data_IF_908687543435
#
_entry.id   IF_908687543435
#
_cell.length_a   1.000
_cell.length_b   1.000
_cell.length_c   1.000
_cell.angle_alpha   90.00
_cell.angle_beta   90.00
_cell.angle_gamma   90.00
#
_symmetry.space_group_name_H-M   'P 1'
#
loop_
_entity.id
_entity.type
_entity.pdbx_description
1 polymer ?
#
# COMPACT_ATOMS: atom_id res chain seq x y z
N UNK A 1 11.03 -11.94 28.36
CA UNK A 1 10.80 -11.96 27.22
C UNK A 1 10.16 -11.38 26.50
N UNK A 2 10.01 -10.79 25.43
CA UNK A 2 8.98 -9.75 24.91
C UNK A 2 8.28 -10.93 24.04
N UNK A 3 6.93 -11.66 24.44
CA UNK A 3 6.39 -12.56 24.25
C UNK A 3 6.33 -12.16 22.35
N UNK A 4 7.00 -13.23 21.56
CA UNK A 4 6.88 -13.57 19.97
C UNK A 4 5.68 -13.43 19.21
N UNK A 5 4.75 -13.05 20.23
CA UNK A 5 3.39 -12.64 19.60
C UNK A 5 3.17 -11.43 19.62
N UNK A 6 3.35 -10.67 19.97
CA UNK A 6 3.56 -8.78 19.61
C UNK A 6 4.38 -8.33 18.86
N UNK A 7 5.26 -9.07 18.15
CA UNK A 7 5.95 -8.99 16.90
C UNK A 7 4.97 -9.24 15.54
N UNK A 8 4.68 -10.47 15.77
CA UNK A 8 3.91 -11.35 14.95
C UNK A 8 2.69 -10.29 14.38
N UNK A 9 1.98 -9.92 15.92
CA UNK A 9 1.06 -9.10 15.63
C UNK A 9 1.43 -7.46 15.11
N UNK A 10 2.31 -7.16 15.38
CA UNK A 10 2.62 -6.03 15.20
C UNK A 10 3.10 -6.03 13.24
N UNK A 11 3.84 -7.22 12.87
CA UNK A 11 3.87 -7.57 11.45
C UNK A 11 2.87 -7.60 10.93
N UNK A 12 1.42 -8.43 11.30
CA UNK A 12 0.33 -8.49 10.69
C UNK A 12 -0.38 -7.13 9.98
N UNK A 13 -0.83 -6.17 11.41
CA UNK A 13 -1.08 -5.01 11.31
C UNK A 13 -0.42 -3.70 10.66
N UNK A 14 1.62 -3.62 10.26
CA UNK A 14 1.56 -3.35 8.97
C UNK A 14 1.24 -3.56 8.14
N UNK A 15 1.07 -4.87 7.35
CA UNK A 15 0.77 -5.58 6.22
C UNK A 15 -0.38 -5.00 6.00
N UNK A 16 -1.66 -4.83 6.98
CA UNK A 16 -3.04 -4.44 6.97
C UNK A 16 -3.28 -3.31 6.83
N UNK A 17 -2.10 -2.49 6.88
CA UNK A 17 -2.24 -0.56 6.86
C UNK A 17 -1.20 -0.53 5.51
N UNK A 18 -0.29 -1.00 5.46
CA UNK A 18 0.04 -1.27 3.44
C UNK A 18 -1.41 -1.69 2.66
N UNK A 19 -1.72 -2.46 2.65
CA UNK A 19 -3.47 -2.52 2.54
C UNK A 19 -3.94 -1.47 2.26
N UNK A 20 -4.25 -1.49 3.20
CA UNK A 20 -5.40 -0.28 3.78
C UNK A 20 -4.47 1.04 2.65
N UNK A 21 -3.80 1.61 2.90
CA UNK A 21 -2.96 2.85 2.13
C UNK A 21 -3.23 2.53 -0.01
N UNK A 22 -2.40 1.20 -0.10
CA UNK A 22 -3.00 0.68 -1.42
C UNK A 22 -4.42 1.06 -1.83
N UNK A 23 -5.19 0.32 -1.35
CA UNK A 23 -6.52 0.62 -1.80
C UNK A 23 -7.17 1.61 -1.51
N UNK A 24 -6.65 2.68 -1.54
CA UNK A 24 -7.35 4.17 -0.99
C UNK A 24 -6.63 4.65 -1.97
N UNK A 25 -5.28 4.82 -2.15
CA UNK A 25 -4.59 5.23 -3.44
C UNK A 25 -5.23 5.10 -4.58
N UNK A 26 -4.41 3.63 -5.14
CA UNK A 26 -5.15 2.78 -6.44
C UNK A 26 -6.68 2.81 -6.83
N UNK A 27 -7.10 2.79 -5.73
CA UNK A 27 -8.62 2.67 -5.57
C UNK A 27 -8.90 4.31 -6.40
N UNK A 28 -8.76 5.58 -5.80
CA UNK A 28 -8.87 6.63 -6.58
C UNK A 28 -8.40 7.27 -7.91
N UNK A 29 -7.39 6.27 -7.77
CA UNK A 29 -6.65 6.52 -9.27
C UNK A 29 -7.25 5.88 -10.37
N UNK A 30 -7.57 4.50 -9.63
CA UNK A 30 -8.92 3.74 -10.82
C UNK A 30 -9.94 4.38 -10.56
N UNK A 31 -10.80 4.78 -10.12
CA UNK A 31 -11.80 6.16 -10.22
C UNK A 31 -11.68 6.94 -11.17
N UNK A 32 -10.41 7.45 -11.47
CA UNK A 32 -10.29 8.37 -12.63
C UNK A 32 -10.40 8.04 -13.34
N UNK A 33 -9.15 6.38 -13.85
CA UNK A 33 -8.88 5.55 -14.91
C UNK A 33 -9.99 5.39 -15.50
N UNK A 34 -11.13 4.65 -14.72
CA UNK A 34 -12.32 4.30 -14.90
C UNK A 34 -13.88 4.99 -15.00
N UNK A 35 -13.28 6.28 -14.63
CA UNK A 35 -14.60 7.38 -14.30
C UNK A 35 -15.74 7.11 -15.59
N UNK A 36 -15.49 6.34 -16.23
CA UNK A 36 -16.64 6.54 -17.38
C UNK A 36 -17.68 5.34 -17.38
N UNK A 37 -17.20 4.19 -16.23
CA UNK A 37 -18.22 3.02 -16.15
C UNK A 37 -18.72 3.01 -15.04
N UNK A 38 -19.92 3.54 -15.08
CA UNK A 38 -20.93 3.73 -14.10
C UNK A 38 -20.91 2.62 -12.78
N UNK A 39 -20.92 1.06 -13.52
CA UNK A 39 -20.96 -0.06 -12.64
C UNK A 39 -19.96 -0.59 -11.80
N UNK A 40 -18.78 -0.01 -11.88
CA UNK A 40 -17.80 -0.01 -11.59
C UNK A 40 -16.98 1.12 -10.36
N UNK A 41 -17.89 2.07 -10.86
CA UNK A 41 -17.51 3.51 -9.85
C UNK A 41 -17.96 2.86 -8.16
N UNK A 42 -19.02 2.60 -8.04
CA UNK A 42 -19.58 2.30 -6.56
C UNK A 42 -18.97 1.40 -5.99
N UNK A 43 -18.24 0.08 -6.99
CA UNK A 43 -17.78 -1.08 -6.46
C UNK A 43 -15.64 -0.30 -6.25
N UNK A 44 -15.77 1.02 -6.85
CA UNK A 44 -14.53 1.14 -6.46
C UNK A 44 -14.56 2.17 -5.56
N UNK A 45 -15.50 2.71 -4.76
CA UNK A 45 -15.67 3.80 -3.95
C UNK A 45 -15.69 2.75 -2.61
N UNK A 46 -16.23 1.80 -2.86
CA UNK A 46 -16.94 0.71 -2.23
C UNK A 46 -15.43 -0.16 -1.09
N UNK A 47 -14.33 -0.05 -2.13
CA UNK A 47 -13.02 -0.59 -2.22
C UNK A 47 -12.23 0.23 -1.32
N UNK A 48 -12.43 1.81 -2.06
CA UNK A 48 -11.64 2.74 -1.12
C UNK A 48 -12.13 2.96 0.22
N UNK A 49 -13.42 2.60 0.57
CA UNK A 49 -14.06 2.89 1.70
C UNK A 49 -13.19 1.43 2.67
N UNK A 50 -13.35 0.50 2.35
CA UNK A 50 -12.75 -0.65 3.10
C UNK A 50 -11.39 0.04 3.51
N UNK A 51 -10.87 0.15 2.19
CA UNK A 51 -9.51 1.06 2.47
C UNK A 51 -8.97 1.51 3.85
N UNK A 52 -10.28 2.48 3.76
CA UNK A 52 -9.92 3.41 5.00
C UNK A 52 -10.10 2.90 6.42
N UNK A 53 -11.08 2.18 6.15
CA UNK A 53 -11.73 1.24 7.31
C UNK A 53 -10.30 0.49 7.77
N UNK A 54 -9.25 -0.20 6.76
CA UNK A 54 -8.25 -1.03 7.58
C UNK A 54 -7.71 -0.48 7.86
N UNK A 55 -7.25 0.74 7.25
CA UNK A 55 -6.16 1.96 7.42
C UNK A 55 -6.29 2.55 8.89
N UNK A 56 -7.85 2.23 9.35
CA UNK A 56 -8.03 3.35 10.65
C UNK A 56 -7.47 2.01 11.67
N UNK A 57 -8.22 0.72 11.69
CA UNK A 57 -8.08 -0.22 12.37
C UNK A 57 -6.99 -0.43 12.83
N UNK A 58 -6.25 -0.52 11.50
CA UNK A 58 -4.38 -1.15 11.69
C UNK A 58 -3.13 0.06 12.04
N UNK A 59 -3.98 1.61 11.85
CA UNK A 59 -3.25 2.48 12.64
C UNK A 59 -3.47 2.28 13.96
N UNK A 60 -4.81 2.59 14.79
CA UNK A 60 -5.29 2.32 16.07
C UNK A 60 -4.68 1.28 16.79
N UNK A 61 -4.65 0.13 16.51
CA UNK A 61 -4.22 -1.46 16.61
C UNK A 61 -2.40 -1.16 16.72
N UNK A 62 -2.28 -0.53 15.62
CA UNK A 62 -0.56 -0.34 15.72
C UNK A 62 -0.10 0.61 16.96
N UNK A 63 -0.79 1.25 17.19
CA UNK A 63 -0.27 2.33 18.62
C UNK A 63 -0.82 1.35 20.02
N UNK A 64 -1.56 1.04 19.74
CA UNK A 64 -1.62 0.15 21.57
C UNK A 64 -0.57 -1.51 21.02
N UNK A 65 -0.66 -1.86 20.32
CA UNK A 65 0.68 -2.92 19.79
C UNK A 65 1.71 -2.47 20.09
N UNK A 66 2.44 -1.07 19.99
CA UNK A 66 3.39 -0.78 20.50
C UNK A 66 3.57 -0.61 21.80
N UNK A 67 2.31 0.33 22.57
CA UNK A 67 2.27 0.33 23.54
C UNK A 67 2.38 -1.43 24.61
N UNK A 68 1.49 -2.18 24.29
CA UNK A 68 1.79 -3.63 25.05
C UNK A 68 2.96 -3.86 24.67
N UNK A 69 3.86 -3.74 23.86
CA UNK A 69 5.20 -4.68 23.82
C UNK A 69 6.28 -3.65 24.50
N UNK A 70 6.15 -2.80 24.94
CA UNK A 70 6.44 -1.94 25.94
C UNK A 70 6.63 -2.16 27.04
N UNK A 71 5.34 -2.20 27.76
CA UNK A 71 4.92 -3.12 29.02
C UNK A 71 5.01 -4.30 29.12
N UNK A 72 4.92 -5.12 28.80
CA UNK A 72 5.43 -6.64 28.66
C UNK A 72 4.72 -7.02 29.41
N UNK A 73 3.58 -7.12 30.00
CA UNK A 73 2.48 -8.05 31.05
C UNK A 73 1.56 -8.20 30.61
N UNK A 74 1.54 -8.47 28.82
CA UNK A 74 0.24 -9.20 28.72
C UNK A 74 -0.58 -8.46 27.84
N UNK A 75 -1.44 -8.92 27.62
CA UNK A 75 -2.98 -8.16 26.31
C UNK A 75 -3.23 -6.58 27.17
N UNK A 76 -3.81 -6.61 28.69
CA UNK A 76 -3.39 -5.42 29.72
C UNK A 76 -3.23 -4.47 29.15
N UNK A 77 -1.46 -5.12 29.07
CA UNK A 77 -0.45 -3.53 29.22
C UNK A 77 -0.37 -2.70 27.90
N UNK A 78 -1.28 -3.38 26.52
CA UNK A 78 -1.89 -2.31 25.31
C UNK A 78 -2.76 -1.11 26.03
N UNK A 79 -3.42 -0.94 27.21
CA UNK A 79 -3.76 0.15 28.19
C UNK A 79 -2.63 0.52 29.21
N UNK A 80 -1.59 0.61 29.32
CA UNK A 80 -0.69 0.98 30.50
C UNK A 80 -0.12 2.49 30.14
N UNK A 81 -0.81 3.80 31.18
CA UNK A 81 -1.21 4.91 30.81
C UNK A 81 -0.14 5.63 31.50
N UNK A 82 1.44 4.99 31.54
CA UNK A 82 2.66 5.17 31.75
C UNK A 82 3.14 5.48 30.32
N UNK A 83 2.82 3.98 29.44
CA UNK A 83 3.59 3.76 28.05
C UNK A 83 2.68 4.78 26.92
N UNK A 84 1.38 4.94 27.73
CA UNK A 84 0.80 6.09 26.51
C UNK A 84 0.95 7.16 26.86
N UNK A 85 1.58 7.82 27.74
CA UNK A 85 1.77 9.55 28.34
C UNK A 85 3.49 8.92 27.66
N UNK A 86 3.86 8.57 27.60
CA UNK A 86 5.53 8.25 26.95
C UNK A 86 5.42 8.13 25.41
N UNK A 87 4.47 7.60 24.42
CA UNK A 87 4.71 7.23 23.67
C UNK A 87 4.06 8.51 22.68
N UNK A 88 2.75 8.76 23.35
CA UNK A 88 2.18 10.39 22.56
C UNK A 88 2.87 11.29 22.50
N UNK A 89 4.34 11.86 23.32
CA UNK A 89 5.01 12.68 23.12
C UNK A 89 6.52 12.38 22.61
N UNK A 90 6.21 10.72 21.31
CA UNK A 90 7.62 10.90 20.57
C UNK A 90 6.87 11.31 19.28
N UNK A 91 7.94 10.91 18.00
CA UNK A 91 7.39 11.53 17.12
C UNK A 91 6.99 10.07 16.60
N UNK A 92 7.04 8.59 16.81
CA UNK A 92 6.25 7.75 16.31
C UNK A 92 5.38 7.75 16.72
N UNK A 93 4.85 8.17 18.42
CA UNK A 93 3.29 8.44 18.84
C UNK A 93 2.47 9.58 17.97
N UNK A 94 2.99 10.60 17.54
CA UNK A 94 2.35 11.60 16.63
C UNK A 94 2.14 10.67 15.34
N UNK A 95 3.22 10.17 14.61
CA UNK A 95 3.16 9.46 13.34
C UNK A 95 1.61 8.38 13.70
N UNK A 96 2.06 7.63 14.57
CA UNK A 96 0.66 7.27 14.81
C UNK A 96 -0.91 7.63 14.95
N UNK A 97 -1.07 8.93 15.66
CA UNK A 97 -2.09 9.80 15.73
C UNK A 97 -2.31 10.20 14.32
N UNK A 98 -1.11 10.80 13.60
CA UNK A 98 -1.99 11.77 12.71
C UNK A 98 -2.63 10.73 11.35
N UNK A 99 -2.13 8.93 11.64
CA UNK A 99 -2.52 8.19 10.34
C UNK A 99 -4.09 7.78 11.17
N UNK A 100 -4.64 8.04 12.57
CA UNK A 100 -5.56 7.29 13.01
C UNK A 100 -6.41 8.41 12.96
N UNK A 101 -6.35 9.86 12.87
CA UNK A 101 -7.23 10.85 12.76
C UNK A 101 -7.06 11.17 11.52
N UNK A 102 -6.33 10.88 10.13
CA UNK A 102 -6.50 10.89 8.89
C UNK A 102 -7.48 10.08 8.24
N UNK A 103 -7.22 8.87 8.73
CA UNK A 103 -7.90 7.79 8.14
C UNK A 103 -9.48 7.64 8.59
N UNK A 104 -9.60 8.48 10.29
CA UNK A 104 -10.56 8.68 10.54
C UNK A 104 -11.55 9.58 9.64
N UNK A 105 -11.15 10.61 9.58
CA UNK A 105 -11.59 11.56 8.68
C UNK A 105 -12.50 11.26 7.21
N UNK A 106 -10.86 10.56 6.41
CA UNK A 106 -11.36 9.79 5.09
C UNK A 106 -12.15 8.70 5.38
N UNK A 107 -12.25 7.92 6.33
CA UNK A 107 -13.62 7.02 6.31
C UNK A 107 -15.10 7.26 6.72
N UNK A 108 -14.99 8.64 7.74
CA UNK A 108 -16.19 9.49 7.61
C UNK A 108 -16.31 10.11 6.91
N UNK A 109 -15.69 10.81 5.44
CA UNK A 109 -16.34 11.09 4.49
C UNK A 109 -16.64 10.23 3.40
N UNK A 110 -15.76 8.92 3.00
CA UNK A 110 -16.69 7.81 2.14
C UNK A 110 -17.54 7.76 2.89
N UNK A 111 -18.01 7.43 4.25
CA UNK A 111 -19.23 6.86 4.20
C UNK A 111 -20.38 7.95 4.38
N UNK A 112 -19.94 9.06 4.27
CA UNK A 112 -21.44 10.19 4.00
C UNK A 112 -21.15 10.28 2.51
N UNK A 113 -20.25 9.87 1.82
CA UNK A 113 -19.82 10.11 0.37
C UNK A 113 -21.00 8.88 -0.72
N UNK A 114 -20.51 7.82 0.26
CA UNK A 114 -21.60 6.48 -0.21
C UNK A 114 -23.25 6.75 0.11
N UNK A 115 -23.06 7.24 1.54
CA UNK A 115 -24.97 7.90 1.76
C UNK A 115 -25.35 8.50 0.86
N UNK A 116 -24.90 9.41 0.72
CA UNK A 116 -25.49 10.04 -0.70
C UNK A 116 -25.82 9.32 -2.18
N UNK A 117 -25.60 8.16 -2.23
CA UNK A 117 -25.37 7.96 -3.32
C UNK A 117 -24.97 8.30 -4.53
N UNK A 118 -24.24 9.24 -4.81
CA UNK A 118 -23.72 9.70 -5.79
C UNK A 118 -22.19 9.79 -5.95
N UNK A 119 -22.33 8.89 -7.46
CA UNK A 119 -21.47 8.28 -7.75
C UNK A 119 -19.99 9.37 -8.65
N UNK A 120 -20.20 10.43 -8.04
CA UNK A 120 -19.28 11.42 -8.77
C UNK A 120 -18.53 12.26 -7.95
N UNK A 121 -17.32 12.29 -7.28
CA UNK A 121 -16.63 13.48 -6.92
C UNK A 121 -16.88 14.92 -7.42
N UNK A 122 -17.21 16.13 -6.41
CA UNK A 122 -16.85 17.66 -6.65
C UNK A 122 -15.24 18.00 -6.53
N UNK A 123 -15.22 18.56 -7.46
CA UNK A 123 -13.87 19.74 -7.77
C UNK A 123 -13.54 19.77 -5.78
N UNK A 124 -14.53 20.19 -5.37
CA UNK A 124 -14.06 20.15 -3.91
C UNK A 124 -14.36 18.94 -2.83
N UNK A 125 -14.95 18.21 -2.96
CA UNK A 125 -14.79 16.84 -2.42
C UNK A 125 -13.20 16.36 -3.07
N UNK A 126 -12.91 16.25 -3.96
CA UNK A 126 -11.72 15.68 -4.64
C UNK A 126 -10.30 16.45 -3.98
N UNK A 127 -10.68 18.02 -3.63
CA UNK A 127 -9.50 18.52 -3.28
C UNK A 127 -9.42 18.27 -1.05
N UNK A 128 -10.97 18.46 -0.60
CA UNK A 128 -10.68 17.62 0.69
C UNK A 128 -9.67 16.26 0.99
N UNK A 129 -10.64 15.42 -0.34
CA UNK A 129 -10.08 13.84 -0.12
C UNK A 129 -8.13 13.92 -0.58
N UNK A 130 -7.93 15.16 -0.94
CA UNK A 130 -6.27 14.79 -1.44
C UNK A 130 -6.03 15.74 -0.01
N UNK A 131 -6.34 16.74 0.25
CA UNK A 131 -5.89 17.13 1.94
C UNK A 131 -5.61 16.17 3.06
N UNK A 132 -6.57 15.57 3.02
CA UNK A 132 -6.41 14.43 4.29
C UNK A 132 -5.71 13.55 3.99
N UNK A 133 -5.78 12.79 3.11
CA UNK A 133 -4.94 11.76 2.33
C UNK A 133 -3.15 11.91 2.52
N UNK A 134 -2.83 13.53 2.68
CA UNK A 134 -1.40 14.11 2.19
C UNK A 134 -0.47 13.76 3.68
N UNK A 135 -1.14 13.82 4.89
CA UNK A 135 -0.55 13.19 5.83
C UNK A 135 -0.31 11.85 6.33
N UNK A 136 -1.10 11.26 5.62
CA UNK A 136 -0.80 9.97 5.78
C UNK A 136 0.05 9.26 5.22
N UNK A 137 0.21 9.86 3.65
CA UNK A 137 1.10 9.04 2.66
C UNK A 137 2.48 9.81 2.92
N UNK A 138 2.49 10.79 4.21
CA UNK A 138 3.85 11.46 4.47
C UNK A 138 4.37 10.83 5.84
N UNK A 139 3.53 10.40 6.69
CA UNK A 139 3.46 9.66 7.92
C UNK A 139 5.00 8.09 7.58
N UNK A 140 4.56 7.88 6.05
CA UNK A 140 5.52 6.07 6.31
C UNK A 140 6.46 6.61 6.24
N UNK A 141 7.10 7.91 5.91
CA UNK A 141 8.69 8.72 6.03
C UNK A 141 9.41 8.47 7.74
N UNK A 142 8.43 8.68 8.32
CA UNK A 142 8.49 9.07 9.76
C UNK A 142 8.57 8.57 11.08
N UNK A 143 8.94 6.84 10.24
CA UNK A 143 8.72 5.73 11.46
C UNK A 143 10.20 5.02 11.07
N UNK A 144 10.72 4.45 12.31
CA UNK A 144 12.25 4.14 12.39
C UNK A 144 13.66 4.25 11.95
N UNK A 145 14.42 3.63 11.66
CA UNK A 145 15.89 4.55 11.34
C UNK A 145 15.86 5.22 9.97
N UNK A 146 14.46 4.61 9.47
CA UNK A 146 14.56 6.13 8.16
C UNK A 146 14.27 7.57 8.67
N UNK A 147 13.73 7.81 9.72
CA UNK A 147 13.94 9.85 10.23
C UNK A 147 15.63 9.58 10.64
N UNK A 148 16.36 8.76 11.08
CA UNK A 148 18.30 9.67 10.79
C UNK A 148 18.23 9.29 9.39
N UNK A 149 17.54 9.19 8.11
CA UNK A 149 18.59 9.42 7.11
C UNK A 149 17.87 10.75 6.32
N UNK A 150 18.71 11.38 5.83
CA UNK A 150 18.56 12.66 4.86
C UNK A 150 17.13 12.86 4.43
N UNK A 151 16.48 13.99 4.44
CA UNK A 151 14.86 14.17 3.63
C UNK A 151 15.26 13.31 2.69
N UNK A 152 16.12 13.87 1.82
CA UNK A 152 15.90 13.05 0.64
C UNK A 152 15.59 11.39 0.82
N UNK A 153 16.35 10.85 1.36
CA UNK A 153 15.91 9.38 1.19
C UNK A 153 14.32 9.10 1.86
N UNK A 154 13.92 9.85 3.14
CA UNK A 154 12.19 10.21 3.47
C UNK A 154 11.46 10.16 2.16
N UNK A 155 11.56 11.27 1.49
CA UNK A 155 10.98 11.83 0.35
C UNK A 155 10.95 10.42 -0.89
N UNK A 156 11.99 9.59 -1.08
CA UNK A 156 12.13 9.08 -1.85
C UNK A 156 11.34 7.60 -0.98
N UNK A 157 11.09 7.45 -0.27
CA UNK A 157 10.49 6.38 1.10
C UNK A 157 8.66 6.59 0.63
N UNK A 158 8.49 8.12 0.93
CA UNK A 158 7.24 8.49 0.62
C UNK A 158 6.69 8.24 -0.83
N UNK A 159 7.36 8.56 -1.62
CA UNK A 159 7.36 8.34 -3.02
C UNK A 159 7.29 7.13 -3.57
N UNK A 160 8.04 6.47 -3.24
CA UNK A 160 7.87 4.55 -3.34
C UNK A 160 6.70 4.00 -2.78
N UNK A 161 6.10 4.25 -1.63
CA UNK A 161 4.79 3.90 -0.75
C UNK A 161 3.66 4.64 -1.76
N UNK A 162 3.98 5.73 -2.14
CA UNK A 162 2.63 6.08 -3.45
C UNK A 162 2.56 5.58 -4.26
N UNK A 163 3.67 5.72 -4.99
CA UNK A 163 3.59 4.77 -6.48
C UNK A 163 3.75 3.40 -6.40
N UNK A 164 3.76 2.67 -5.14
CA UNK A 164 3.39 0.78 -4.68
C UNK A 164 1.98 0.76 -4.95
N UNK A 165 1.57 1.91 -3.95
CA UNK A 165 -0.08 1.68 -3.26
C UNK A 165 -1.22 2.13 -4.74
N UNK A 166 -0.56 3.01 -5.54
CA UNK A 166 -1.27 3.38 -6.93
C UNK A 166 -1.07 1.99 -7.89
N UNK A 167 -0.06 1.87 -7.78
CA UNK A 167 0.19 0.37 -8.69
C UNK A 167 -0.72 -0.73 -7.95
N UNK A 168 -0.35 -1.50 -6.89
CA UNK A 168 -0.62 -2.50 -6.46
C UNK A 168 -2.62 -2.01 -6.29
N UNK A 169 -2.75 -1.23 -5.24
CA UNK A 169 -4.06 -0.60 -4.98
C UNK A 169 -5.05 -0.52 -6.13
N UNK A 170 -4.38 -0.51 -7.52
CA UNK A 170 -5.67 -0.91 -8.95
C UNK A 170 -6.11 -1.41 -9.88
N UNK A 171 -5.05 -2.99 -8.90
CA UNK A 171 -5.03 -4.75 -9.78
C UNK A 171 -6.33 -5.06 -9.12
N UNK A 172 -7.45 -4.74 -8.07
CA UNK A 172 -8.27 -5.42 -7.64
C UNK A 172 -9.89 -4.39 -8.69
N UNK A 173 -9.49 -3.15 -8.76
CA UNK A 173 -10.83 -2.43 -10.10
C UNK A 173 -10.51 -2.79 -11.23
N UNK A 174 -8.80 -3.17 -11.34
CA UNK A 174 -9.15 -3.44 -12.75
C UNK A 174 -9.30 -4.79 -12.93
N UNK A 175 -9.34 -6.05 -12.01
CA UNK A 175 -9.17 -7.40 -12.50
C UNK A 175 -11.06 -7.29 -12.98
N UNK A 176 -11.81 -5.97 -11.40
CA UNK A 176 -13.11 -6.78 -11.52
C UNK A 176 -13.56 -5.60 -13.27
N UNK A 177 -12.80 -4.83 -13.39
CA UNK A 177 -13.31 -4.47 -14.53
C UNK A 177 -12.99 -5.28 -16.55
N UNK A 178 -11.98 -5.76 -16.11
CA UNK A 178 -12.04 -7.47 -16.68
C UNK A 178 -13.04 -8.53 -16.93
N UNK A 179 -13.65 -8.29 -15.61
CA UNK A 179 -15.07 -9.54 -15.60
C UNK A 179 -16.49 -8.36 -16.13
N UNK A 180 -16.58 -7.62 -16.04
CA UNK A 180 -17.88 -6.39 -16.89
C UNK A 180 -17.72 -6.13 -17.98
N UNK A 181 -16.66 -5.76 -18.58
CA UNK A 181 -16.24 -4.91 -19.69
C UNK A 181 -15.77 -5.86 -20.98
N UNK A 182 -15.64 -5.70 -21.78
CA UNK A 182 -14.95 -6.74 -23.22
C UNK A 182 -14.96 -5.96 -24.04
N UNK A 183 -13.81 -6.43 -25.13
CA UNK A 183 -13.71 -6.08 -26.57
C UNK A 183 -12.90 -4.64 -26.25
N UNK A 184 -12.95 -3.36 -27.63
CA UNK A 184 -12.82 -2.60 -27.22
C UNK A 184 -12.08 -1.41 -26.29
N UNK A 185 -13.52 -1.28 -25.79
CA UNK A 185 -13.27 -0.47 -24.22
C UNK A 185 -12.61 -1.01 -22.85
N UNK A 186 -12.13 -2.01 -23.05
CA UNK A 186 -11.51 -2.57 -21.96
C UNK A 186 -10.04 -2.89 -22.36
N UNK A 187 -9.79 -3.16 -23.73
CA UNK A 187 -8.32 -2.84 -24.54
C UNK A 187 -7.80 -1.62 -24.10
N UNK A 188 -8.49 -0.29 -24.51
CA UNK A 188 -8.05 0.88 -24.49
C UNK A 188 -7.83 1.01 -22.97
N UNK A 189 -8.67 1.02 -21.65
CA UNK A 189 -8.52 1.03 -20.42
C UNK A 189 -7.46 0.31 -20.16
N UNK A 190 -7.24 -0.96 -20.40
CA UNK A 190 -5.52 -1.31 -20.02
C UNK A 190 -4.85 -0.94 -20.91
N UNK A 191 -4.67 -0.98 -21.99
CA UNK A 191 -3.43 -0.04 -22.44
C UNK A 191 -3.04 1.44 -21.74
N UNK A 192 -4.05 2.00 -21.32
CA UNK A 192 -3.83 3.38 -20.88
C UNK A 192 -2.93 3.29 -19.47
N UNK A 193 -3.43 2.47 -18.71
CA UNK A 193 -3.15 1.45 -17.96
C UNK A 193 -1.78 1.54 -17.75
N UNK A 194 -1.51 0.40 -18.76
CA UNK A 194 -0.10 -0.21 -19.18
C UNK A 194 0.66 1.24 -19.65
N UNK A 195 0.64 2.18 -20.03
CA UNK A 195 1.32 3.08 -20.49
C UNK A 195 1.58 4.35 -19.29
N UNK A 196 0.52 3.95 -18.05
CA UNK A 196 0.97 4.80 -16.94
C UNK A 196 1.59 4.07 -15.56
N UNK A 197 1.34 2.66 -15.88
CA UNK A 197 1.80 1.44 -15.04
C UNK A 197 3.58 1.44 -15.16
N UNK A 198 4.06 1.84 -17.03
CA UNK A 198 5.23 1.70 -16.91
C UNK A 198 5.69 2.67 -16.69
N UNK A 199 5.64 4.29 -16.57
CA UNK A 199 5.89 5.43 -15.86
C UNK A 199 6.47 5.30 -14.36
N UNK A 200 5.10 4.73 -13.81
CA UNK A 200 5.07 4.28 -12.45
C UNK A 200 6.21 3.51 -11.62
N UNK A 201 6.65 2.24 -12.78
CA UNK A 201 7.71 1.10 -12.42
C UNK A 201 8.63 1.75 -12.55
N UNK A 202 8.83 2.85 -13.56
CA UNK A 202 9.98 3.59 -13.78
C UNK A 202 10.62 4.10 -12.23
N UNK A 203 10.00 5.09 -12.10
CA UNK A 203 10.16 5.30 -10.44
C UNK A 203 10.06 4.48 -9.40
N UNK A 204 9.43 3.66 -9.21
CA UNK A 204 9.88 2.69 -8.29
C UNK A 204 11.37 1.95 -8.86
N UNK A 205 11.52 1.11 -9.71
CA UNK A 205 12.94 1.18 -9.44
C UNK A 205 14.10 1.85 -9.32
N UNK A 206 13.88 3.45 -9.84
CA UNK A 206 14.66 4.24 -9.60
C UNK A 206 14.51 4.53 -7.97
N UNK A 207 13.06 4.77 -7.34
CA UNK A 207 13.40 4.87 -5.59
C UNK A 207 13.64 3.83 -5.03
N UNK A 208 13.83 2.19 -5.53
CA UNK A 208 14.23 0.91 -4.49
C UNK A 208 15.48 0.93 -5.13
N UNK A 209 16.06 1.34 -6.45
CA UNK A 209 18.07 1.27 -6.42
C UNK A 209 18.21 2.17 -5.55
N UNK A 210 17.65 3.93 -5.73
CA UNK A 210 18.14 4.57 -4.47
C UNK A 210 18.45 4.36 -3.11
N UNK A 211 17.17 3.70 -2.32
CA UNK A 211 17.35 3.25 -0.79
C UNK A 211 18.15 2.01 -1.00
N UNK A 212 17.74 0.93 -1.97
CA UNK A 212 19.35 -0.22 -1.77
C UNK A 212 20.68 0.59 -1.61
N UNK A 213 20.93 1.38 -2.26
CA UNK A 213 22.37 1.98 -2.13
C UNK A 213 22.71 2.80 -1.09
N UNK A 214 21.85 3.40 -0.37
CA UNK A 214 21.65 4.21 0.54
C UNK A 214 21.79 2.96 2.12
N UNK A 215 21.02 1.95 2.08
CA UNK A 215 20.72 0.82 3.02
C UNK A 215 22.30 0.05 3.14
N UNK A 216 22.48 -0.59 2.09
CA UNK A 216 23.51 -1.36 2.47
C UNK A 216 25.14 -0.71 1.68
N UNK A 217 25.75 -0.91 2.58
CA UNK A 217 27.00 -0.08 2.39
C UNK A 217 27.99 -1.00 1.70
N UNK A 218 27.84 -2.18 2.04
CA UNK A 218 28.93 -3.53 1.45
C UNK A 218 27.78 -5.03 0.98
N UNK A 219 28.61 -5.44 -0.10
CA UNK A 219 27.83 -6.75 -0.89
C UNK A 219 27.84 -7.76 0.23
N UNK A 220 28.88 -7.45 1.37
CA UNK A 220 28.95 -8.77 2.51
C UNK A 220 27.66 -8.62 2.89
N UNK A 221 27.51 -7.66 3.36
CA UNK A 221 26.02 -7.21 4.52
C UNK A 221 24.68 -7.80 3.50
N UNK A 222 24.73 -8.07 2.39
CA UNK A 222 23.60 -8.21 1.69
C UNK A 222 23.35 -9.65 1.40
N UNK A 223 24.58 -10.22 1.70
CA UNK A 223 24.52 -11.89 1.42
C UNK A 223 24.41 -12.59 2.01
N UNK A 224 25.51 -11.67 3.60
CA UNK A 224 25.91 -12.95 5.02
C UNK A 224 25.01 -12.36 5.96
N UNK A 225 23.71 -11.62 6.04
CA UNK A 225 23.11 -10.89 7.33
C UNK A 225 21.24 -11.49 6.99
N UNK A 226 20.79 -11.92 7.84
CA UNK A 226 18.97 -12.17 7.98
C UNK A 226 18.19 -11.06 7.16
N UNK A 227 18.71 -10.04 7.55
CA UNK A 227 17.86 -8.87 6.72
C UNK A 227 18.35 -8.83 5.27
N UNK A 228 19.66 -8.95 4.39
CA UNK A 228 19.93 -9.14 3.65
C UNK A 228 19.11 -10.20 2.49
N UNK A 229 19.33 -11.65 3.22
CA UNK A 229 18.60 -12.73 2.73
C UNK A 229 17.05 -12.72 2.47
N UNK A 230 16.61 -11.69 3.10
CA UNK A 230 15.16 -11.37 2.82
C UNK A 230 14.61 -10.17 2.29
N UNK A 231 15.58 -9.26 2.17
CA UNK A 231 15.39 -8.60 0.81
C UNK A 231 16.30 -8.86 -0.42
N UNK A 232 16.52 -10.06 -0.58
CA UNK A 232 16.87 -10.80 -1.97
C UNK A 232 15.36 -11.22 -2.39
N UNK A 233 14.63 -12.48 -1.48
CA UNK A 233 13.48 -12.72 -1.32
C UNK A 233 12.31 -11.50 -2.56
N UNK A 234 12.68 -10.58 -1.13
CA UNK A 234 11.74 -9.25 -1.98
C UNK A 234 11.54 -8.88 -3.22
N UNK A 235 13.63 -8.88 -3.80
CA UNK A 235 13.88 -8.55 -5.24
C UNK A 235 13.16 -9.81 -6.07
N UNK A 236 13.47 -10.86 -5.57
CA UNK A 236 12.94 -11.75 -6.47
C UNK A 236 11.55 -11.73 -7.14
N UNK A 237 10.43 -11.56 -5.78
CA UNK A 237 9.37 -11.71 -6.33
C UNK A 237 8.58 -9.92 -6.95
N UNK A 238 9.70 -9.50 -6.91
CA UNK A 238 9.34 -7.82 -7.62
C UNK A 238 9.79 -8.35 -9.02
N UNK A 239 11.23 -8.62 -9.33
CA UNK A 239 11.22 -9.16 -10.35
C UNK A 239 10.36 -9.87 -11.15
N UNK A 240 9.61 -10.90 -10.48
CA UNK A 240 8.56 -11.52 -11.02
C UNK A 240 7.42 -11.31 -11.61
N UNK A 241 6.68 -10.35 -10.21
CA UNK A 241 5.72 -9.45 -10.67
C UNK A 241 5.99 -8.23 -11.92
N UNK A 242 6.88 -7.79 -12.35
CA UNK A 242 7.60 -6.96 -13.06
C UNK A 242 7.59 -7.63 -14.51
N UNK A 243 7.96 -8.70 -14.99
CA UNK A 243 7.64 -10.10 -15.86
C UNK A 243 6.32 -9.98 -16.43
N UNK A 244 5.65 -10.38 -15.05
CA UNK A 244 4.48 -10.81 -15.46
C UNK A 244 3.59 -9.54 -16.05
N UNK A 245 3.54 -8.30 -15.31
CA UNK A 245 3.22 -6.87 -15.61
C UNK A 245 3.61 -6.91 -17.20
N UNK A 246 5.05 -6.84 -17.64
CA UNK A 246 5.43 -7.21 -18.93
C UNK A 246 4.71 -7.59 -19.77
N UNK A 247 4.59 -9.13 -19.87
CA UNK A 247 4.01 -10.38 -20.36
C UNK A 247 2.62 -9.48 -20.46
N UNK A 248 1.51 -8.82 -19.20
CA UNK A 248 0.23 -8.46 -19.36
C UNK A 248 0.25 -7.73 -20.53
N UNK A 249 1.25 -6.43 -20.44
CA UNK A 249 0.92 -5.45 -21.17
C UNK A 249 1.08 -6.15 -22.62
N UNK A 250 2.35 -6.67 -22.93
CA UNK A 250 2.83 -6.55 -24.07
C UNK A 250 1.77 -7.54 -24.89
N UNK A 251 1.27 -8.74 -24.35
CA UNK A 251 0.77 -10.05 -24.72
C UNK A 251 -0.81 -10.19 -24.71
N UNK A 252 -0.72 -9.82 -23.50
CA UNK A 252 -2.74 -9.99 -23.05
C UNK A 252 -3.12 -8.61 -24.00
N UNK A 253 -2.91 -7.24 -23.13
CA UNK A 253 -3.85 -6.21 -23.69
C UNK A 253 -3.81 -5.65 -25.40
N UNK A 254 -2.85 -6.26 -26.01
CA UNK A 254 -2.97 -6.16 -27.53
C UNK A 254 -4.29 -7.06 -28.15
N UNK A 255 -4.93 -8.09 -27.44
CA UNK A 255 -5.65 -9.19 -27.92
C UNK A 255 -6.70 -9.30 -27.49
N UNK A 256 -7.06 -8.07 -26.41
CA UNK A 256 -8.32 -8.00 -25.44
C UNK A 256 -9.68 -7.71 -26.31
N UNK A 257 -9.36 -7.62 -27.91
CA UNK A 257 -10.17 -7.90 -28.48
C UNK A 257 -11.31 -9.27 -28.33
N UNK A 258 -10.30 -10.04 -28.52
CA UNK A 258 -11.18 -11.58 -28.05
C UNK A 258 -11.44 -11.65 -26.76
N UNK A 259 -12.56 -11.90 -26.27
CA UNK A 259 -13.15 -12.62 -25.21
C UNK A 259 -12.31 -13.59 -24.17
N UNK A 260 -11.89 -14.44 -24.82
CA UNK A 260 -11.20 -15.41 -24.21
C UNK A 260 -9.87 -14.24 -23.44
N UNK A 261 -9.17 -13.50 -24.23
CA UNK A 261 -8.24 -13.19 -23.70
C UNK A 261 -8.05 -12.03 -22.42
N UNK A 262 -9.98 -11.48 -22.36
CA UNK A 262 -10.33 -10.88 -21.10
C UNK A 262 -10.09 -12.05 -19.73
N UNK A 263 -10.58 -13.50 -20.10
CA UNK A 263 -10.67 -13.95 -19.28
C UNK A 263 -9.23 -14.10 -18.41
N UNK A 264 -8.45 -14.47 -19.40
CA UNK A 264 -7.04 -15.11 -19.45
C UNK A 264 -6.18 -13.70 -18.02
N UNK A 265 -6.52 -12.45 -19.01
CA UNK A 265 -5.90 -11.52 -18.04
C UNK A 265 -6.52 -11.23 -16.97
N UNK A 266 -7.73 -11.35 -16.94
CA UNK A 266 -8.13 -11.58 -15.15
C UNK A 266 -7.36 -12.93 -14.28
N UNK A 267 -7.00 -13.77 -14.90
CA UNK A 267 -6.40 -14.44 -13.72
C UNK A 267 -5.02 -14.17 -13.55
N UNK A 268 -4.24 -13.50 -14.93
CA UNK A 268 -2.85 -12.75 -14.50
C UNK A 268 -3.05 -11.75 -13.43
N UNK A 269 -3.68 -11.12 -14.00
CA UNK A 269 -4.06 -9.41 -13.01
C UNK A 269 -4.50 -10.42 -11.42
N UNK A 270 -4.99 -11.44 -10.99
CA UNK A 270 -5.33 -12.00 -9.89
C UNK A 270 -3.81 -13.21 -9.03
N UNK A 271 -2.73 -13.39 -10.12
CA UNK A 271 -1.94 -13.69 -10.06
C UNK A 271 -0.75 -12.54 -9.19
N UNK A 272 -0.69 -11.71 -10.32
CA UNK A 272 -0.23 -10.08 -9.90
C UNK A 272 -0.68 -9.72 -8.22
N UNK A 273 -1.95 -9.76 -8.31
CA UNK A 273 -2.46 -9.51 -6.66
C UNK A 273 -1.74 -10.45 -5.35
N UNK A 274 -2.02 -11.97 -6.30
CA UNK A 274 -1.15 -12.90 -4.75
C UNK A 274 0.75 -12.36 -5.07
N UNK A 275 1.02 -12.21 -5.75
CA UNK A 275 2.68 -11.36 -5.71
C UNK A 275 3.10 -10.39 -5.01
N UNK A 276 1.84 -9.54 -5.17
CA UNK A 276 1.89 -8.12 -4.76
C UNK A 276 1.86 -8.30 -2.87
N UNK A 277 1.12 -9.13 -2.71
CA UNK A 277 0.39 -9.67 -1.41
C UNK A 277 2.03 -10.00 -0.50
N UNK A 278 2.39 -11.33 -1.43
CA UNK A 278 3.63 -11.75 -0.74
C UNK A 278 4.85 -11.02 -0.90
N UNK A 279 5.19 -9.77 -1.54
CA UNK A 279 6.09 -8.32 -1.39
C UNK A 279 5.96 -7.86 -0.44
N UNK A 280 4.82 -7.78 0.01
CA UNK A 280 3.72 -6.50 1.16
C UNK A 280 4.26 -7.15 2.32
N UNK A 281 4.26 -8.98 2.36
CA UNK A 281 4.10 -9.83 3.59
C UNK A 281 5.60 -9.71 4.06
N UNK A 282 6.27 -9.89 2.92
CA UNK A 282 7.91 -9.94 3.29
C UNK A 282 8.35 -8.73 3.34
N UNK A 283 8.19 -7.49 3.19
CA UNK A 283 8.61 -6.43 3.37
C UNK A 283 8.01 -6.16 4.90
N UNK A 284 7.09 -6.42 5.02
CA UNK A 284 6.37 -5.84 6.42
C UNK A 284 7.46 -7.40 7.65
N UNK A 285 7.64 -8.57 6.90
CA UNK A 285 8.32 -9.30 8.15
C UNK A 285 9.49 -8.80 8.12
N UNK A 286 10.61 -8.50 7.18
CA UNK A 286 11.64 -8.13 7.61
C UNK A 286 12.17 -6.98 7.93
N UNK A 287 11.24 -5.91 7.63
CA UNK A 287 11.28 -4.75 8.68
C UNK A 287 10.70 -5.17 9.91
N UNK A 288 10.17 -5.61 10.68
CA UNK A 288 9.81 -5.63 12.11
C UNK A 288 10.19 -7.00 12.72
N UNK A 289 10.20 -8.29 11.86
CA UNK A 289 10.54 -9.08 12.83
C UNK A 289 12.03 -9.57 12.41
N UNK A 290 12.41 -8.98 11.25
CA UNK A 290 13.71 -9.10 11.17
C UNK A 290 14.52 -7.94 11.96
N UNK A 291 14.23 -6.75 11.29
CA UNK A 291 15.32 -5.32 11.62
C UNK A 291 16.10 -5.30 11.11
N UNK A 292 16.67 -4.06 10.61
CA UNK A 292 18.04 -4.09 10.47
C UNK A 292 19.34 -3.85 11.78
N UNK A 293 19.90 -4.75 11.39
CA UNK A 293 20.91 -4.52 12.67
C UNK A 293 21.67 -3.13 12.88
#
# INVERSE_FOLDING_TARGET
MIPESWIYASWLVKVILYLGIAFVVGGTFSYFLLGRYVEIKETILKYITLGTALGLISSILGFFLLIGSFANTGLSGMWDTNYINLVINTPIGHTHIIRSVGFLLLFLFMLVKLSRRTNQFSKVEGLIFTILLLPIVFSFSQLGHVTNLPLFAQALLSIHVLVISLWMGSLYPLWKTSKKINGLPLKERMHLFGQIAAFIVGILIACGLSITLLLFKDFNTLINTPYGHGFIIKIVFVLSILLLAAFNKWYFTPRLQDPKFAKQLGYAILFEMSLGLLILLATGYITTVVGIE
#
